data_IF_309769571183
#
_entry.id   IF_309769571183
#
_cell.length_a   1.000
_cell.length_b   1.000
_cell.length_c   1.000
_cell.angle_alpha   90.00
_cell.angle_beta   90.00
_cell.angle_gamma   90.00
#
_symmetry.space_group_name_H-M   'P 1'
#
loop_
_entity.id
_entity.type
_entity.pdbx_description
1 polymer ?
#
# COMPACT_ATOMS: atom_id res chain seq x y z
N UNK A 1 -24.54 -17.94 -16.08
CA UNK A 1 -24.56 -17.19 -17.33
C UNK A 1 -24.45 -15.49 -16.91
N UNK A 2 -23.10 -15.00 -15.93
CA UNK A 2 -22.09 -14.12 -16.96
C UNK A 2 -23.66 -12.72 -17.19
N UNK A 3 -23.57 -12.18 -16.20
CA UNK A 3 -24.02 -10.49 -16.04
C UNK A 3 -23.61 -10.04 -15.14
N UNK A 4 -22.04 -9.87 -15.78
CA UNK A 4 -21.03 -8.83 -14.88
C UNK A 4 -20.19 -8.66 -15.68
N UNK A 5 -20.29 -8.09 -16.77
CA UNK A 5 -18.96 -6.94 -18.01
C UNK A 5 -19.86 -6.61 -18.55
N UNK A 6 -18.97 -4.80 -19.04
CA UNK A 6 -19.62 -4.01 -19.00
C UNK A 6 -20.55 -2.59 -18.41
N UNK A 7 -19.50 -2.45 -17.27
CA UNK A 7 -19.23 -1.00 -16.84
C UNK A 7 -18.04 -0.53 -17.79
N UNK A 8 -18.64 0.38 -18.92
CA UNK A 8 -17.53 0.83 -19.68
C UNK A 8 -16.80 1.67 -18.89
N UNK A 9 -14.83 1.13 -18.73
CA UNK A 9 -13.98 2.01 -17.66
C UNK A 9 -13.55 3.32 -18.87
N UNK A 10 -14.11 4.24 -18.35
CA UNK A 10 -13.49 5.54 -19.50
C UNK A 10 -12.06 5.08 -20.25
N UNK A 11 -12.31 4.86 -21.25
CA UNK A 11 -10.68 4.77 -21.87
C UNK A 11 -9.68 6.27 -21.50
N UNK A 12 -9.20 6.34 -20.78
CA UNK A 12 -8.48 7.46 -19.99
C UNK A 12 -7.74 8.15 -21.62
N UNK A 13 -7.39 7.44 -22.46
CA UNK A 13 -7.13 8.27 -23.55
C UNK A 13 -7.53 9.93 -23.94
N UNK A 14 -9.31 9.53 -23.89
CA UNK A 14 -10.14 10.53 -23.96
C UNK A 14 -10.13 11.64 -22.80
N UNK A 15 -9.37 11.29 -21.71
CA UNK A 15 -9.12 12.10 -20.85
C UNK A 15 -8.12 12.59 -20.43
N UNK A 16 -7.41 12.43 -21.09
CA UNK A 16 -5.77 12.74 -21.23
C UNK A 16 -5.41 14.18 -21.43
N UNK A 17 -6.30 15.24 -22.16
CA UNK A 17 -6.42 16.57 -22.62
C UNK A 17 -6.52 17.10 -21.20
N UNK A 18 -7.68 16.64 -20.57
CA UNK A 18 -8.07 17.30 -19.30
C UNK A 18 -7.22 17.03 -18.13
N UNK A 19 -6.53 15.91 -18.19
CA UNK A 19 -5.44 16.00 -16.95
C UNK A 19 -3.96 16.36 -17.69
N UNK A 20 -3.84 16.77 -18.70
CA UNK A 20 -2.62 17.45 -18.72
C UNK A 20 -2.89 18.86 -18.56
N UNK A 21 -4.12 19.55 -18.93
CA UNK A 21 -4.94 21.11 -18.35
C UNK A 21 -4.62 20.63 -16.78
N UNK A 22 -5.20 19.56 -16.36
CA UNK A 22 -4.89 20.17 -14.88
C UNK A 22 -3.21 19.75 -14.33
N UNK A 23 -2.60 19.48 -14.98
CA UNK A 23 -1.24 19.64 -15.13
C UNK A 23 -0.83 20.97 -14.96
N UNK A 24 -1.01 21.43 -15.62
CA UNK A 24 -0.71 22.60 -16.22
C UNK A 24 -1.28 23.94 -15.01
N UNK A 25 -2.57 23.78 -14.87
CA UNK A 25 -3.22 24.41 -13.65
C UNK A 25 -2.16 23.97 -12.16
N UNK A 26 -1.96 23.30 -12.10
CA UNK A 26 -1.06 23.05 -10.64
C UNK A 26 0.74 23.45 -11.10
N UNK A 27 1.16 23.56 -12.42
CA UNK A 27 2.45 23.42 -12.51
C UNK A 27 3.39 24.44 -11.46
N UNK A 28 3.07 25.11 -10.90
CA UNK A 28 3.31 26.23 -10.29
C UNK A 28 3.97 25.52 -8.71
N UNK A 29 2.99 24.26 -8.45
CA UNK A 29 2.82 23.68 -6.84
C UNK A 29 3.40 22.05 -7.20
N UNK A 30 3.67 21.61 -8.47
CA UNK A 30 3.98 20.31 -8.66
C UNK A 30 4.20 19.99 -9.98
N UNK A 31 4.63 18.54 -9.86
CA UNK A 31 5.05 17.87 -11.39
C UNK A 31 4.14 17.42 -11.32
N UNK A 32 3.30 16.73 -12.63
CA UNK A 32 2.00 15.30 -13.19
C UNK A 32 2.93 14.64 -14.02
N UNK A 33 3.22 13.38 -13.47
CA UNK A 33 3.58 12.10 -14.52
C UNK A 33 1.95 11.09 -14.56
N UNK A 34 2.28 10.73 -15.89
CA UNK A 34 1.62 9.26 -16.25
C UNK A 34 2.57 8.20 -15.95
N UNK A 35 2.53 7.40 -15.95
CA UNK A 35 3.87 6.05 -15.61
C UNK A 35 3.28 4.77 -16.40
N UNK A 36 3.92 3.16 -15.79
CA UNK A 36 3.18 2.30 -16.07
C UNK A 36 2.40 2.11 -17.90
N UNK A 37 1.74 1.09 -17.72
CA UNK A 37 1.20 0.27 -18.71
C UNK A 37 0.81 1.56 -19.72
N UNK A 38 0.37 2.86 -19.63
CA UNK A 38 -0.51 3.76 -20.08
C UNK A 38 0.45 4.84 -20.33
N UNK A 39 1.62 4.88 -20.17
CA UNK A 39 2.85 5.41 -20.09
C UNK A 39 3.57 4.76 -21.63
N UNK A 40 3.35 3.33 -21.94
CA UNK A 40 4.23 2.67 -22.56
C UNK A 40 3.63 2.22 -24.31
N UNK A 41 2.29 3.28 -23.85
CA UNK A 41 1.19 2.26 -25.07
C UNK A 41 0.44 0.30 -24.54
N UNK A 42 1.29 0.06 -23.59
CA UNK A 42 0.88 -1.34 -23.25
C UNK A 42 -0.30 -1.32 -22.86
N UNK A 43 -0.96 -0.47 -22.32
CA UNK A 43 -2.48 -0.42 -21.66
C UNK A 43 -3.41 -1.65 -21.84
N UNK A 44 -3.81 -2.44 -21.33
CA UNK A 44 -5.38 -3.46 -21.38
C UNK A 44 -6.09 -2.62 -20.51
N UNK A 45 -7.35 -3.34 -21.14
CA UNK A 45 -8.49 -2.76 -20.64
C UNK A 45 -8.86 -2.99 -19.21
N UNK A 46 -8.17 -3.73 -18.60
CA UNK A 46 -7.67 -4.02 -17.19
C UNK A 46 -6.39 -3.10 -16.36
N UNK A 47 -5.80 -2.79 -17.11
CA UNK A 47 -4.98 -1.73 -16.53
C UNK A 47 -5.21 -0.53 -15.69
N UNK A 48 -4.61 -0.39 -14.70
CA UNK A 48 -5.09 0.83 -13.56
C UNK A 48 -3.93 1.47 -14.20
N UNK A 49 -4.65 3.32 -13.86
CA UNK A 49 -4.18 4.27 -14.19
C UNK A 49 -3.05 4.60 -13.12
N UNK A 50 -2.00 4.66 -14.06
CA UNK A 50 -0.53 4.84 -12.90
C UNK A 50 -0.05 6.64 -12.81
N UNK A 51 -0.44 7.45 -11.58
CA UNK A 51 0.04 8.53 -11.53
C UNK A 51 0.74 9.16 -10.36
N UNK A 52 1.92 9.66 -10.96
CA UNK A 52 2.65 10.26 -10.13
C UNK A 52 2.96 11.67 -9.76
N UNK A 53 3.29 12.60 -8.96
CA UNK A 53 3.62 13.74 -8.57
C UNK A 53 4.70 14.09 -7.56
N UNK A 54 5.22 15.35 -8.21
CA UNK A 54 6.41 15.53 -7.47
C UNK A 54 6.02 17.26 -7.11
N UNK A 55 6.54 17.32 -5.64
CA UNK A 55 5.80 18.97 -4.74
C UNK A 55 6.97 19.68 -5.45
N UNK A 56 7.36 20.45 -5.65
CA UNK A 56 8.19 21.37 -6.48
C UNK A 56 8.85 22.40 -4.71
N UNK A 57 7.90 22.29 -3.52
CA UNK A 57 8.44 23.13 -2.60
C UNK A 57 8.83 21.91 -1.33
N UNK A 58 9.32 22.32 -0.56
CA UNK A 58 9.18 21.15 0.85
C UNK A 58 8.38 21.57 1.59
N UNK A 59 6.47 20.72 1.58
CA UNK A 59 6.16 21.01 2.14
C UNK A 59 6.22 20.66 3.74
N UNK A 60 5.46 21.28 4.69
CA UNK A 60 5.10 20.18 5.98
C UNK A 60 4.12 18.71 5.85
N UNK A 61 4.00 18.21 7.05
CA UNK A 61 3.39 17.06 7.00
C UNK A 61 1.31 17.60 6.49
N UNK A 62 1.21 18.72 7.14
CA UNK A 62 -0.17 19.30 7.23
C UNK A 62 -0.68 20.17 5.60
N UNK A 63 0.40 20.61 5.13
CA UNK A 63 0.47 21.54 4.01
C UNK A 63 0.58 20.43 3.03
N UNK A 64 1.31 19.48 2.97
CA UNK A 64 1.83 18.03 2.19
C UNK A 64 0.27 17.31 2.19
N UNK A 65 -0.50 17.17 3.35
CA UNK A 65 -2.06 16.34 3.38
C UNK A 65 -2.83 17.41 2.56
N UNK A 66 -3.12 18.77 2.74
CA UNK A 66 -3.96 19.79 2.11
C UNK A 66 -3.70 19.76 0.35
N UNK A 67 -2.37 19.09 -0.29
CA UNK A 67 -2.12 19.19 -1.25
C UNK A 67 -2.57 17.79 -1.67
N UNK A 68 -2.06 16.78 -1.58
CA UNK A 68 -2.66 15.54 -2.26
C UNK A 68 -4.26 14.85 -1.77
N UNK A 69 -4.98 16.09 -1.04
CA UNK A 69 -5.96 15.87 -1.58
C UNK A 69 -7.12 16.71 -2.12
N UNK A 70 -6.26 17.82 -2.19
CA UNK A 70 -6.81 18.47 -3.22
C UNK A 70 -6.84 17.59 -4.82
N UNK A 71 -5.42 17.33 -4.39
CA UNK A 71 -5.00 16.62 -6.56
C UNK A 71 -5.99 15.16 -5.82
N UNK A 72 -6.04 14.29 -5.71
CA UNK A 72 -6.86 12.96 -5.52
C UNK A 72 -8.14 13.41 -5.67
N UNK A 73 -8.91 14.63 -5.02
CA UNK A 73 -10.41 14.88 -5.00
C UNK A 73 -10.71 15.36 -6.74
N UNK A 74 -9.51 16.34 -7.60
CA UNK A 74 -9.53 16.85 -8.75
C UNK A 74 -9.43 15.70 -9.58
N UNK A 75 -8.42 14.84 -9.31
CA UNK A 75 -8.11 14.00 -10.15
C UNK A 75 -9.96 12.44 -10.28
N UNK A 76 -10.02 12.16 -9.16
CA UNK A 76 -11.44 11.58 -9.17
C UNK A 76 -12.95 12.06 -9.87
N UNK A 77 -12.64 13.20 -9.86
CA UNK A 77 -14.16 14.13 -10.38
C UNK A 77 -13.58 14.31 -11.82
N UNK A 78 -12.60 14.39 -12.26
CA UNK A 78 -11.89 14.29 -13.61
C UNK A 78 -12.56 13.10 -14.61
N UNK A 79 -11.99 12.03 -13.87
CA UNK A 79 -11.81 10.73 -13.97
C UNK A 79 -12.60 10.03 -14.01
N UNK A 80 -14.15 10.74 -13.00
CA UNK A 80 -15.63 10.02 -12.74
C UNK A 80 -15.15 8.81 -12.29
N UNK A 81 -13.66 8.31 -11.52
CA UNK A 81 -13.29 6.65 -10.98
C UNK A 81 -12.31 7.23 -9.97
N UNK A 82 -12.20 5.98 -8.56
CA UNK A 82 -11.33 6.24 -8.20
C UNK A 82 -10.29 4.94 -8.46
N UNK A 83 -10.27 4.60 -9.65
CA UNK A 83 -9.56 3.54 -10.25
C UNK A 83 -8.39 3.88 -11.12
N UNK A 84 -7.45 5.26 -9.97
CA UNK A 84 -6.38 5.04 -10.11
C UNK A 84 -5.56 5.05 -9.00
N UNK A 85 -4.05 5.01 -9.03
CA UNK A 85 -2.86 5.28 -8.32
C UNK A 85 -1.83 6.21 -8.42
N UNK A 86 -1.91 6.93 -7.67
CA UNK A 86 -1.63 8.29 -7.34
C UNK A 86 0.25 8.28 -6.00
N UNK A 87 0.91 8.60 -6.96
CA UNK A 87 2.25 8.12 -6.01
C UNK A 87 3.14 9.52 -5.63
N UNK A 88 3.49 9.97 -4.58
CA UNK A 88 4.30 10.80 -4.18
C UNK A 88 5.82 10.63 -4.59
N UNK A 89 6.37 11.45 -5.20
CA UNK A 89 7.57 10.97 -5.81
C UNK A 89 8.84 11.24 -5.00
N UNK A 90 8.81 12.16 -3.85
CA UNK A 90 9.57 12.42 -2.36
C UNK A 90 9.02 11.25 -1.72
N UNK A 91 8.12 10.49 -1.51
CA UNK A 91 7.66 9.33 -0.64
C UNK A 91 8.35 8.28 -1.06
N UNK A 92 8.26 7.70 -2.73
CA UNK A 92 8.62 6.44 -2.87
C UNK A 92 9.79 6.09 -3.05
N UNK A 93 9.91 4.95 -3.37
CA UNK A 93 10.81 3.64 -3.25
C UNK A 93 12.01 4.52 -4.66
N UNK A 94 13.23 4.74 -4.33
CA UNK A 94 14.41 5.38 -5.53
C UNK A 94 14.21 4.35 -6.64
N UNK A 95 13.78 3.63 -6.69
CA UNK A 95 13.65 2.68 -8.17
C UNK A 95 12.52 2.85 -8.85
N UNK A 96 11.72 2.64 -7.71
CA UNK A 96 10.46 3.80 -8.62
C UNK A 96 10.17 5.29 -9.06
N UNK A 97 10.74 6.23 -8.19
CA UNK A 97 11.40 7.00 -8.62
C UNK A 97 12.09 7.41 -10.10
N UNK A 98 13.26 6.29 -10.12
CA UNK A 98 14.00 6.79 -11.52
C UNK A 98 13.06 5.85 -12.45
N UNK A 99 12.41 4.97 -11.81
CA UNK A 99 11.55 4.67 -13.64
C UNK A 99 10.10 5.56 -13.81
N UNK A 100 9.27 6.35 -13.31
CA UNK A 100 8.79 7.56 -13.31
C UNK A 100 9.76 8.39 -14.27
N UNK A 101 10.96 8.67 -13.97
CA UNK A 101 11.49 10.30 -14.34
C UNK A 101 12.49 9.70 -15.35
N UNK A 102 12.42 8.69 -16.02
CA UNK A 102 13.25 7.43 -16.74
C UNK A 102 12.07 7.55 -17.97
N UNK A 103 10.81 6.73 -17.55
CA UNK A 103 9.68 6.06 -18.63
C UNK A 103 8.69 6.98 -18.27
N UNK A 104 8.23 7.36 -17.06
CA UNK A 104 7.07 8.15 -17.46
C UNK A 104 6.42 9.32 -18.10
N UNK A 105 5.34 9.47 -18.85
CA UNK A 105 5.37 10.82 -19.56
C UNK A 105 4.89 12.08 -18.44
N UNK A 106 5.89 13.30 -18.40
CA UNK A 106 5.84 14.41 -17.96
C UNK A 106 3.79 14.86 -18.52
N UNK A 107 3.26 14.99 -17.69
CA UNK A 107 1.87 16.03 -17.92
C UNK A 107 2.20 17.25 -18.05
N UNK A 108 2.96 17.78 -16.86
CA UNK A 108 2.97 19.34 -16.41
C UNK A 108 3.87 20.19 -17.83
N UNK A 109 3.73 21.06 -17.96
CA UNK A 109 4.84 22.07 -18.76
C UNK A 109 6.18 22.26 -18.19
N UNK A 110 6.72 21.92 -19.28
CA UNK A 110 8.66 22.01 -18.72
C UNK A 110 8.74 23.04 -18.68
N UNK A 111 8.79 24.24 -17.12
CA UNK A 111 9.45 25.38 -17.16
C UNK A 111 11.18 25.24 -16.31
N UNK A 112 11.68 24.53 -17.01
CA UNK A 112 13.33 24.21 -16.52
C UNK A 112 13.93 24.39 -15.05
N UNK A 113 13.08 24.66 -14.26
CA UNK A 113 13.47 24.34 -12.55
C UNK A 113 13.06 23.17 -11.89
N UNK A 114 12.14 22.65 -11.69
CA UNK A 114 11.51 22.63 -10.54
C UNK A 114 11.77 21.01 -10.17
N UNK A 115 12.26 20.24 -11.10
CA UNK A 115 12.45 18.66 -11.03
C UNK A 115 14.13 18.64 -10.42
N UNK A 116 14.94 19.37 -11.20
CA UNK A 116 16.24 19.08 -11.64
C UNK A 116 17.06 18.46 -10.15
N UNK A 117 16.66 19.14 -9.43
CA UNK A 117 17.32 18.53 -7.96
C UNK A 117 16.96 17.28 -7.26
N UNK A 118 15.56 17.19 -7.92
CA UNK A 118 15.38 15.61 -7.29
C UNK A 118 15.82 14.67 -8.50
N UNK A 119 15.53 14.90 -9.44
CA UNK A 119 16.51 14.21 -10.65
C UNK A 119 17.71 13.84 -10.10
N UNK A 120 18.42 14.82 -10.08
CA UNK A 120 19.44 14.91 -9.49
C UNK A 120 19.97 13.71 -7.86
N UNK A 121 19.67 13.58 -7.23
CA UNK A 121 19.32 12.93 -6.47
C UNK A 121 18.61 11.58 -6.41
N UNK A 122 17.72 11.16 -6.98
CA UNK A 122 17.39 10.10 -7.14
C UNK A 122 18.41 9.27 -8.34
N UNK A 123 19.02 9.47 -9.64
CA UNK A 123 19.94 9.31 -10.24
C UNK A 123 21.42 8.75 -9.38
N UNK A 124 21.60 9.64 -7.80
CA UNK A 124 22.58 9.52 -7.45
C UNK A 124 22.36 8.07 -6.27
N UNK A 125 21.43 8.12 -5.97
CA UNK A 125 20.81 7.12 -5.22
C UNK A 125 20.37 5.75 -5.76
N UNK A 126 19.83 6.03 -7.36
CA UNK A 126 19.38 4.24 -8.03
C UNK A 126 20.80 3.49 -8.17
N UNK A 127 21.79 3.56 -8.20
CA UNK A 127 22.89 2.38 -8.41
C UNK A 127 22.90 1.24 -7.21
N UNK A 128 22.40 1.97 -6.26
CA UNK A 128 22.83 1.00 -5.12
C UNK A 128 21.32 0.56 -4.59
N UNK A 129 20.35 1.35 -4.37
CA UNK A 129 18.98 0.60 -4.79
C UNK A 129 18.88 -0.37 -5.75
N UNK A 130 18.99 -0.03 -6.76
CA UNK A 130 18.65 -1.20 -7.96
C UNK A 130 19.59 -2.65 -7.37
N UNK A 131 20.89 -2.31 -6.91
CA UNK A 131 21.62 -3.66 -6.50
C UNK A 131 20.79 -4.32 -5.66
N UNK A 132 20.84 -3.11 -4.29
CA UNK A 132 19.86 -4.38 -3.54
C UNK A 132 18.95 -4.85 -3.88
N UNK A 133 17.85 -4.29 -4.47
CA UNK A 133 16.81 -4.82 -5.05
C UNK A 133 17.06 -5.98 -5.48
N UNK A 134 18.08 -5.93 -6.81
CA UNK A 134 18.57 -6.87 -8.12
C UNK A 134 19.19 -8.63 -6.59
N UNK A 135 20.05 -8.34 -5.51
CA UNK A 135 20.22 -8.82 -4.84
C UNK A 135 18.97 -9.65 -4.12
N UNK A 136 18.78 -8.93 -3.44
CA UNK A 136 17.33 -9.54 -3.05
C UNK A 136 16.37 -10.45 -3.68
N UNK A 137 15.75 -10.34 -5.10
CA UNK A 137 15.87 -10.59 -6.00
C UNK A 137 16.43 -12.16 -6.43
N UNK A 138 17.61 -12.25 -6.83
CA UNK A 138 18.51 -13.14 -6.95
C UNK A 138 18.29 -14.05 -5.93
N UNK A 139 18.40 -13.58 -4.20
CA UNK A 139 18.79 -13.94 -3.23
C UNK A 139 17.49 -15.09 -3.18
N UNK A 140 16.02 -14.70 -3.47
CA UNK A 140 15.24 -14.84 -3.56
C UNK A 140 14.75 -16.10 -4.94
N UNK A 141 15.32 -16.07 -6.17
CA UNK A 141 15.39 -17.04 -6.86
C UNK A 141 15.89 -18.09 -6.46
N UNK A 142 17.35 -17.82 -6.36
CA UNK A 142 18.20 -18.98 -5.57
C UNK A 142 17.53 -20.15 -5.02
N UNK A 143 16.66 -18.81 -3.62
CA UNK A 143 15.78 -20.03 -2.68
C UNK A 143 14.89 -21.17 -3.61
N UNK A 144 14.27 -19.94 -4.82
CA UNK A 144 13.52 -21.04 -5.55
C UNK A 144 13.72 -21.59 -6.02
N UNK A 145 14.97 -21.88 -6.19
CA UNK A 145 15.71 -23.46 -7.26
C UNK A 145 16.39 -24.38 -6.76
N UNK A 146 16.21 -24.09 -5.44
CA UNK A 146 17.04 -25.51 -4.46
C UNK A 146 15.92 -26.28 -4.56
N UNK A 147 16.16 -27.70 -4.70
CA UNK A 147 15.09 -28.63 -4.89
C UNK A 147 14.52 -28.74 -3.60
N UNK A 148 12.61 -28.93 -3.67
CA UNK A 148 11.94 -28.83 -2.17
C UNK A 148 12.63 -30.15 -1.44
N UNK A 149 13.10 -29.78 -0.27
CA UNK A 149 14.16 -30.40 0.73
C UNK A 149 14.74 -29.62 1.92
N UNK A 150 14.89 -28.69 1.15
CA UNK A 150 15.07 -27.87 2.43
C UNK A 150 14.01 -26.90 2.52
N UNK A 151 12.58 -27.16 3.25
CA UNK A 151 11.91 -26.26 3.95
C UNK A 151 12.35 -25.59 4.98
N UNK A 152 12.79 -24.39 4.45
CA UNK A 152 13.13 -23.51 5.42
C UNK A 152 12.30 -23.26 6.74
N UNK A 153 12.89 -23.57 7.85
CA UNK A 153 12.27 -23.87 8.66
C UNK A 153 11.91 -22.37 9.25
N UNK A 154 10.75 -22.41 9.32
CA UNK A 154 10.30 -21.14 10.11
C UNK A 154 10.55 -20.57 11.00
N UNK A 155 11.62 -19.04 11.24
CA UNK A 155 12.21 -18.29 11.89
C UNK A 155 11.13 -18.18 12.65
N UNK A 156 10.87 -19.14 14.41
CA UNK A 156 9.51 -18.66 15.08
C UNK A 156 10.20 -17.54 15.91
N UNK A 157 11.28 -17.29 15.81
CA UNK A 157 11.72 -15.88 16.75
C UNK A 157 11.25 -14.72 16.51
N UNK A 158 11.71 -14.61 14.88
CA UNK A 158 10.64 -13.41 14.17
C UNK A 158 9.66 -12.90 14.04
N UNK A 159 8.80 -14.73 13.40
CA UNK A 159 7.29 -14.67 13.72
C UNK A 159 6.75 -13.97 15.31
N UNK A 160 7.65 -14.30 16.42
CA UNK A 160 6.67 -14.15 17.94
C UNK A 160 7.39 -12.69 17.68
N UNK A 161 8.43 -11.86 17.43
CA UNK A 161 8.38 -10.82 17.33
C UNK A 161 7.47 -9.77 16.98
N UNK A 162 6.91 -10.19 15.58
CA UNK A 162 5.63 -9.41 15.00
C UNK A 162 4.58 -9.75 15.84
N UNK A 163 4.26 -11.07 16.32
CA UNK A 163 3.24 -11.29 17.21
C UNK A 163 3.32 -10.47 18.15
N UNK A 164 4.39 -10.43 19.14
CA UNK A 164 3.89 -9.50 20.24
C UNK A 164 3.82 -7.65 20.06
N UNK A 165 4.39 -7.83 19.05
CA UNK A 165 4.20 -6.54 18.12
C UNK A 165 2.46 -6.05 18.04
N UNK A 166 2.31 -6.82 17.24
CA UNK A 166 0.63 -7.37 16.83
C UNK A 166 -0.06 -7.54 17.85
N UNK A 167 -0.12 -8.03 19.33
CA UNK A 167 -0.71 -8.06 20.65
C UNK A 167 -0.57 -6.25 21.29
N UNK A 168 0.55 -5.63 21.40
CA UNK A 168 0.83 -4.27 21.64
C UNK A 168 -0.20 -3.61 21.09
N UNK A 169 0.14 -3.45 19.85
CA UNK A 169 -1.08 -2.63 19.18
C UNK A 169 -2.66 -3.25 19.23
N UNK A 170 -2.84 -4.30 19.53
CA UNK A 170 -4.28 -4.75 19.95
C UNK A 170 -4.49 -4.20 21.23
N UNK A 171 -3.84 -4.28 21.88
CA UNK A 171 -4.45 -3.56 23.17
C UNK A 171 -4.88 -2.42 23.55
N UNK A 172 -3.92 -1.39 22.52
CA UNK A 172 -3.83 -0.08 22.33
C UNK A 172 -5.38 0.37 21.38
N UNK A 173 -5.80 -0.76 20.23
CA UNK A 173 -7.06 -0.10 19.58
C UNK A 173 -7.98 -1.00 20.65
N UNK A 174 -8.24 -1.85 21.72
CA UNK A 174 -9.50 -2.05 22.21
C UNK A 174 -9.66 -1.21 23.31
N UNK A 175 -8.33 -0.98 23.89
CA UNK A 175 -8.50 0.64 24.56
C UNK A 175 -9.26 1.77 23.94
N UNK A 176 -9.01 2.23 22.70
CA UNK A 176 -9.75 3.32 22.12
C UNK A 176 -11.20 2.44 21.43
N UNK A 177 -11.13 1.40 21.23
CA UNK A 177 -12.51 0.78 21.00
C UNK A 177 -13.60 1.26 22.22
N UNK A 178 -13.34 1.46 23.18
CA UNK A 178 -14.24 2.14 24.63
C UNK A 178 -14.54 3.31 24.29
N UNK A 179 -14.24 4.05 23.66
CA UNK A 179 -14.71 5.47 23.21
C UNK A 179 -16.00 5.70 22.64
N UNK A 180 -17.05 6.16 23.30
CA UNK A 180 -18.11 6.47 22.15
C UNK A 180 -17.60 6.98 20.81
N UNK A 181 -18.61 6.85 20.05
CA UNK A 181 -18.72 7.94 18.50
C UNK A 181 -18.14 9.04 18.93
N UNK A 182 -18.96 9.75 19.58
CA UNK A 182 -18.78 11.59 19.77
C UNK A 182 -18.06 11.37 20.43
N UNK A 183 -17.24 10.57 21.29
CA UNK A 183 -15.83 10.92 21.90
C UNK A 183 -14.58 10.79 21.31
N UNK A 184 -14.74 9.89 20.51
CA UNK A 184 -13.57 9.03 19.74
C UNK A 184 -13.75 10.76 18.42
N UNK A 185 -14.92 10.98 17.72
CA UNK A 185 -14.45 12.11 16.50
C UNK A 185 -14.12 13.42 17.15
N UNK A 186 -13.88 13.59 18.46
CA UNK A 186 -13.79 15.13 19.45
C UNK A 186 -12.15 14.54 19.58
N UNK A 187 -11.23 13.31 19.76
CA UNK A 187 -10.16 13.47 19.89
C UNK A 187 -9.32 12.88 18.96
N UNK A 188 -8.95 13.96 18.46
CA UNK A 188 -7.69 13.83 17.19
C UNK A 188 -6.76 12.72 17.77
N UNK A 189 -5.84 12.83 18.91
CA UNK A 189 -4.86 12.18 19.04
C UNK A 189 -5.46 10.37 19.32
N UNK A 190 -7.05 10.49 19.26
CA UNK A 190 -7.67 8.70 19.84
C UNK A 190 -7.42 8.49 18.21
N UNK A 191 -7.57 9.55 17.11
CA UNK A 191 -7.90 9.16 16.05
C UNK A 191 -6.80 8.56 15.13
N UNK A 192 -5.69 9.52 15.49
CA UNK A 192 -4.26 9.26 15.40
C UNK A 192 -3.62 7.68 15.52
N UNK A 193 -3.88 7.80 16.91
CA UNK A 193 -3.66 6.23 17.89
C UNK A 193 -4.22 5.36 17.06
N UNK A 194 -5.69 5.24 16.93
CA UNK A 194 -6.25 4.12 16.18
C UNK A 194 -5.61 3.75 14.87
N UNK A 195 -5.21 4.93 13.66
CA UNK A 195 -4.94 4.68 12.32
C UNK A 195 -3.16 3.79 12.26
N UNK A 196 -2.89 4.74 13.05
CA UNK A 196 -1.41 4.10 13.36
C UNK A 196 -1.27 2.82 13.72
N UNK A 197 -2.27 2.48 14.91
CA UNK A 197 -2.08 0.82 15.63
C UNK A 197 -2.48 -0.08 14.59
N UNK A 198 -3.68 0.87 13.53
CA UNK A 198 -4.12 -0.08 12.68
C UNK A 198 -3.29 -0.45 11.37
N UNK A 199 -2.45 0.27 11.14
CA UNK A 199 -0.97 0.17 10.10
C UNK A 199 -0.36 -0.67 10.54
N UNK A 200 0.14 -0.36 11.79
CA UNK A 200 1.73 -1.23 12.49
C UNK A 200 0.88 -2.31 12.37
N UNK A 201 -0.37 -2.87 13.18
CA UNK A 201 -0.67 -3.87 13.38
C UNK A 201 -0.94 -4.76 11.71
N UNK A 202 -1.38 -4.82 10.93
CA UNK A 202 -1.57 -4.80 9.54
C UNK A 202 -0.05 -5.44 9.04
N UNK A 203 1.28 -4.56 9.11
CA UNK A 203 2.16 -4.46 8.89
C UNK A 203 2.98 -5.78 9.45
N UNK A 204 2.95 -6.02 10.73
CA UNK A 204 2.90 -7.23 10.97
C UNK A 204 2.55 -8.17 10.23
N UNK A 205 1.10 -8.63 10.07
CA UNK A 205 0.27 -9.42 9.70
C UNK A 205 1.14 -9.36 8.23
N UNK A 206 1.26 -8.45 7.60
CA UNK A 206 1.92 -9.15 6.07
C UNK A 206 3.14 -9.60 6.30
N UNK A 207 4.39 -9.27 7.17
CA UNK A 207 5.53 -9.37 7.31
C UNK A 207 5.26 -10.78 7.99
N UNK A 208 4.59 -11.28 8.87
CA UNK A 208 4.23 -12.40 9.09
C UNK A 208 3.74 -13.56 7.97
N UNK A 209 3.02 -13.10 7.08
CA UNK A 209 2.17 -13.69 6.07
C UNK A 209 3.60 -14.07 5.11
N UNK A 210 4.30 -12.53 4.46
CA UNK A 210 5.41 -12.78 3.95
C UNK A 210 5.98 -14.01 4.05
N UNK A 211 6.37 -13.96 5.34
CA UNK A 211 7.39 -15.14 5.84
C UNK A 211 7.21 -16.54 5.46
N UNK A 212 5.72 -16.76 5.82
CA UNK A 212 5.49 -17.75 5.92
C UNK A 212 5.25 -18.54 4.67
N UNK A 213 4.49 -17.43 3.44
CA UNK A 213 4.87 -18.04 2.06
C UNK A 213 5.99 -18.21 1.45
N UNK A 214 6.86 -17.47 1.86
CA UNK A 214 8.17 -17.61 1.58
C UNK A 214 9.22 -19.17 2.21
N UNK A 215 8.99 -19.33 3.22
CA UNK A 215 9.26 -20.58 4.14
C UNK A 215 8.67 -21.86 3.78
N UNK A 216 7.06 -21.40 3.70
CA UNK A 216 6.41 -23.01 3.11
C UNK A 216 6.19 -23.47 1.45
N UNK A 217 6.39 -22.26 1.37
CA UNK A 217 6.63 -22.57 -0.65
C UNK A 217 5.05 -22.18 -0.95
N UNK A 218 4.46 -21.45 -0.29
CA UNK A 218 2.97 -20.71 -0.80
C UNK A 218 3.18 -20.14 -2.25
N UNK A 219 1.77 -19.95 -2.97
CA UNK A 219 1.94 -19.07 -4.19
C UNK A 219 2.50 -18.03 -3.27
N UNK A 220 3.22 -17.11 -4.55
CA UNK A 220 3.70 -15.86 -4.32
C UNK A 220 2.48 -14.52 -4.37
N UNK A 221 2.66 -13.90 -3.34
CA UNK A 221 1.17 -12.72 -3.40
C UNK A 221 1.83 -11.61 -4.73
N UNK A 222 1.22 -11.07 -5.41
CA UNK A 222 1.46 -10.11 -6.66
C UNK A 222 1.25 -8.82 -5.98
N UNK A 223 0.62 -8.77 -4.88
CA UNK A 223 0.42 -7.67 -3.92
C UNK A 223 0.24 -8.01 -2.30
N UNK A 224 0.03 -6.70 -1.54
CA UNK A 224 0.11 -7.29 -0.26
C UNK A 224 -1.68 -7.66 0.29
N UNK A 225 -2.26 -7.10 -0.69
CA UNK A 225 -3.94 -7.77 -0.39
C UNK A 225 -3.86 -9.58 -0.79
N UNK A 226 -2.86 -9.59 -1.69
CA UNK A 226 -3.17 -11.34 -2.31
C UNK A 226 -1.67 -12.40 -1.25
N UNK A 227 -1.16 -11.97 0.21
CA UNK A 227 -1.01 -12.31 0.70
C UNK A 227 -1.75 -13.04 1.94
N UNK A 228 -3.19 -12.77 1.89
CA UNK A 228 -3.61 -13.65 3.32
C UNK A 228 -4.37 -14.21 2.22
N UNK A 229 -4.68 -14.32 1.30
CA UNK A 229 -5.51 -15.02 0.10
C UNK A 229 -4.10 -16.60 0.07
N UNK A 230 -2.95 -16.01 -0.09
CA UNK A 230 -1.80 -17.21 -0.46
C UNK A 230 -1.77 -17.70 0.98
N UNK A 231 -1.91 -17.23 2.01
CA UNK A 231 -2.02 -18.07 3.44
C UNK A 231 -3.43 -18.89 3.47
N UNK A 232 -4.78 -18.01 2.96
CA UNK A 232 -5.69 -19.19 3.07
C UNK A 232 -5.58 -20.16 2.15
N UNK A 233 -5.36 -19.89 0.97
CA UNK A 233 -5.08 -21.29 0.17
C UNK A 233 -3.84 -22.41 0.40
N UNK A 234 -3.44 -21.93 1.75
CA UNK A 234 -2.33 -22.77 2.26
C UNK A 234 -3.32 -23.62 3.35
N UNK A 235 -4.07 -23.36 3.64
CA UNK A 235 -4.58 -24.00 5.00
C UNK A 235 -4.30 -23.01 6.05
N UNK A 236 -3.90 -21.67 6.20
CA UNK A 236 -3.05 -21.52 7.64
C UNK A 236 -4.46 -20.12 8.21
N UNK A 237 -5.48 -19.69 6.97
CA UNK A 237 -5.91 -18.58 7.59
C UNK A 237 -7.38 -19.28 6.98
N UNK A 238 -8.70 -18.66 8.04
CA UNK A 238 -10.08 -18.87 7.64
C UNK A 238 -10.41 -17.70 6.13
N UNK A 239 -11.22 -18.40 4.91
CA UNK A 239 -11.13 -17.25 3.90
C UNK A 239 -11.45 -16.00 4.41
N UNK A 240 -12.38 -16.22 4.72
CA UNK A 240 -13.53 -15.00 5.46
C UNK A 240 -12.10 -13.93 6.20
N UNK A 241 -11.20 -14.32 7.14
CA UNK A 241 -10.47 -13.85 7.71
C UNK A 241 -9.46 -12.95 6.48
N UNK A 242 -8.92 -13.79 5.52
CA UNK A 242 -8.15 -13.36 4.85
C UNK A 242 -8.74 -12.22 4.18
N UNK A 243 -10.33 -12.60 3.72
CA UNK A 243 -10.62 -11.27 2.84
C UNK A 243 -10.83 -9.70 3.43
N UNK A 244 -10.86 -9.72 4.63
CA UNK A 244 -11.11 -8.23 5.29
C UNK A 244 -9.59 -8.21 5.79
N UNK A 245 -8.74 -8.88 5.89
CA UNK A 245 -7.19 -8.86 5.96
C UNK A 245 -6.95 -8.11 4.66
N UNK A 246 -7.26 -8.44 3.78
CA UNK A 246 -6.83 -8.32 2.38
C UNK A 246 -7.47 -6.96 2.06
N UNK A 247 -8.32 -6.77 2.71
CA UNK A 247 -9.16 -4.74 2.73
C UNK A 247 -8.46 -4.38 3.28
N UNK A 248 -7.70 -5.13 4.76
CA UNK A 248 -6.64 -3.85 5.63
C UNK A 248 -5.74 -3.76 4.92
N UNK A 249 -5.37 -4.32 4.32
CA UNK A 249 -3.86 -4.08 3.64
C UNK A 249 -4.09 -3.38 2.37
N UNK A 250 -4.98 -3.12 1.77
CA UNK A 250 -5.41 -2.56 0.91
C UNK A 250 -5.74 -0.88 1.27
N UNK A 251 -5.91 -1.23 2.26
CA UNK A 251 -6.39 0.37 3.62
C UNK A 251 -4.94 0.49 4.19
N UNK A 252 -4.17 -0.06 4.30
CA UNK A 252 -3.06 0.27 4.70
C UNK A 252 -2.08 0.80 3.62
N UNK A 253 -2.31 0.16 2.15
CA UNK A 253 -1.84 0.87 1.22
C UNK A 253 -2.47 2.32 0.91
N UNK A 254 -3.79 2.43 1.00
CA UNK A 254 -4.01 4.11 0.96
C UNK A 254 -4.08 4.83 2.06
N UNK A 255 -3.37 4.41 3.37
CA UNK A 255 -2.48 5.38 4.35
C UNK A 255 -1.31 5.35 3.69
N UNK A 256 -0.67 4.67 2.88
CA UNK A 256 1.23 5.23 3.33
C UNK A 256 0.90 6.16 1.95
N UNK A 257 0.24 6.35 0.63
CA UNK A 257 0.07 7.51 0.59
C UNK A 257 -1.12 8.15 0.94
N UNK A 258 -1.20 9.73 1.79
CA UNK A 258 -1.55 10.61 2.47
C UNK A 258 -3.36 11.11 2.14
N UNK A 259 -3.77 10.22 1.08
CA UNK A 259 -4.98 10.39 0.52
C UNK A 259 -6.28 9.46 0.80
N UNK A 260 -6.40 8.99 1.79
CA UNK A 260 -7.79 8.32 2.54
C UNK A 260 -7.59 9.36 3.52
N UNK A 261 -8.30 10.33 3.76
CA UNK A 261 -8.84 10.45 5.26
C UNK A 261 -9.97 9.46 5.21
N UNK A 262 -9.83 8.35 5.95
CA UNK A 262 -10.57 7.40 5.95
C UNK A 262 -11.32 8.31 7.29
N UNK A 263 -12.86 8.11 6.69
CA UNK A 263 -13.70 8.74 7.66
C UNK A 263 -13.77 8.70 8.74
N UNK A 264 -13.37 8.60 10.22
CA UNK A 264 -13.29 8.65 11.37
C UNK A 264 -14.33 7.86 12.18
N UNK A 265 -15.46 8.40 11.70
CA UNK A 265 -16.94 7.45 12.07
C UNK A 265 -16.90 6.52 11.32
N UNK A 266 -16.89 6.04 9.84
CA UNK A 266 -15.83 4.75 9.52
C UNK A 266 -15.14 3.76 10.31
N UNK A 267 -13.67 4.31 10.51
CA UNK A 267 -12.88 3.91 11.12
C UNK A 267 -13.36 3.02 12.58
N UNK A 268 -13.76 4.36 13.22
CA UNK A 268 -14.54 4.06 14.57
C UNK A 268 -15.78 2.89 14.94
N UNK A 269 -16.73 3.05 14.03
CA UNK A 269 -18.07 1.33 13.43
C UNK A 269 -17.01 0.34 12.80
N UNK A 270 -16.14 0.44 12.52
CA UNK A 270 -15.20 -1.04 11.50
C UNK A 270 -14.45 -1.30 13.14
N UNK A 271 -13.75 -0.45 13.43
CA UNK A 271 -13.27 -0.63 14.53
C UNK A 271 -12.96 -2.36 15.38
N UNK A 272 -13.71 -2.51 15.94
CA UNK A 272 -13.89 -3.72 16.87
C UNK A 272 -14.16 -5.07 15.84
N UNK A 273 -14.62 -5.03 14.68
CA UNK A 273 -14.46 -5.61 13.25
C UNK A 273 -13.34 -6.37 13.01
N UNK A 274 -12.64 -5.01 12.78
CA UNK A 274 -10.89 -4.92 12.36
C UNK A 274 -10.34 -6.17 13.75
N UNK A 275 -10.27 -5.42 14.99
CA UNK A 275 -9.76 -5.94 16.32
C UNK A 275 -10.32 -7.51 16.38
N UNK A 276 -11.19 -8.14 15.79
CA UNK A 276 -11.57 -9.42 16.10
C UNK A 276 -10.42 -10.20 14.56
N UNK A 277 -10.99 -10.19 13.69
CA UNK A 277 -10.41 -10.09 12.57
C UNK A 277 -8.72 -10.57 13.07
N UNK A 278 -7.59 -9.02 13.58
CA UNK A 278 -6.87 -9.60 13.62
C UNK A 278 -6.79 -10.15 15.03
N UNK A 279 -7.35 -10.55 16.27
CA UNK A 279 -7.14 -11.71 16.89
C UNK A 279 -7.21 -12.77 16.58
N UNK A 280 -7.40 -12.80 15.43
CA UNK A 280 -8.54 -14.39 15.26
C UNK A 280 -7.13 -14.89 14.02
N UNK A 281 -6.80 -13.63 13.10
CA UNK A 281 -5.12 -14.16 12.27
C UNK A 281 -4.12 -14.58 13.73
N UNK A 282 -3.94 -13.95 14.36
CA UNK A 282 -2.84 -13.99 15.62
C UNK A 282 -2.84 -15.32 16.09
N UNK A 283 -4.51 -15.86 16.41
CA UNK A 283 -4.93 -17.18 17.16
C UNK A 283 -4.28 -18.28 15.73
N UNK A 284 -5.01 -18.13 14.60
CA UNK A 284 -4.35 -18.89 13.39
C UNK A 284 -2.80 -18.91 13.34
N UNK A 285 -2.35 -18.10 13.29
CA UNK A 285 -0.61 -18.13 13.52
C UNK A 285 -0.16 -18.77 14.44
N UNK A 286 -0.56 -18.62 15.94
CA UNK A 286 -0.27 -19.42 16.87
C UNK A 286 -0.61 -20.85 17.37
N UNK A 287 -1.37 -21.15 16.69
CA UNK A 287 -2.26 -23.10 16.55
C UNK A 287 -1.35 -23.44 15.34
N UNK A 288 -1.02 -22.70 14.16
CA UNK A 288 -0.88 -23.34 13.07
C UNK A 288 1.20 -23.35 13.27
N UNK A 289 1.55 -22.65 13.95
CA UNK A 289 2.86 -22.68 14.45
C UNK A 289 3.35 -23.69 15.66
N UNK A 290 2.09 -24.45 15.99
CA UNK A 290 2.13 -24.86 17.80
C UNK A 290 3.11 -24.01 19.13
N UNK A 291 2.94 -23.48 18.98
CA UNK A 291 3.16 -22.40 20.36
C UNK A 291 2.17 -22.40 21.16
N UNK A 292 2.50 -24.14 21.77
CA UNK A 292 1.76 -24.20 23.36
C UNK A 292 2.24 -23.14 23.96
N UNK A 293 1.98 -22.74 25.05
CA UNK A 293 2.77 -22.08 26.32
C UNK A 293 3.23 -23.82 26.82
N UNK A 294 4.37 -23.20 27.65
CA UNK A 294 5.04 -23.66 28.16
C UNK A 294 4.02 -24.64 29.75
N UNK A 295 4.03 -25.65 29.85
CA UNK A 295 3.54 -26.30 30.95
C UNK A 295 4.00 -25.44 32.74
#
# INVERSE_FOLDING_TARGET
MVHKLQRTRPLYREKLPLLEALAADLADRLVLFLFGSYSREEATPLSDLDLAYLPLEALDREAMEVLDQTLYRRLSRLLESDDFTLINLRQAPPTLAFTVLTEGRRLSPDDGGGEAAFRERVLALYPEARRLKQEALAAFVRRLRQPKGAAMAVNREKVLEQLRRLDADLRKLREKARLSEAAYLADSDAQDVVERRLQTATECCLNIGNHLIATLGLPIAEDYASVFQSLARGGILPPDVADVMADMARFRNLLVPIYWRVDPREVHRTLPHRIEVLETFLQAIVEYLGLDAPP
#
